data_IF_943049910810
#
_entry.id   IF_943049910810
#
_cell.length_a   1.000
_cell.length_b   1.000
_cell.length_c   1.000
_cell.angle_alpha   90.00
_cell.angle_beta   90.00
_cell.angle_gamma   90.00
#
_symmetry.space_group_name_H-M   'P 1'
#
loop_
_entity.id
_entity.type
_entity.pdbx_description
1 polymer ?
#
# COMPACT_ATOMS: atom_id res chain seq x y z
N UNK A 1 4.38 28.02 -36.62
CA UNK A 1 3.71 27.49 -35.45
C UNK A 1 2.79 28.34 -34.64
N UNK A 2 1.52 28.37 -34.42
CA UNK A 2 0.63 29.91 -34.16
C UNK A 2 0.33 28.85 -32.45
N UNK A 3 1.13 29.63 -31.80
CA UNK A 3 0.80 28.88 -30.17
C UNK A 3 -0.34 30.05 -29.77
N UNK A 4 -1.34 29.82 -29.13
CA UNK A 4 -2.05 30.86 -28.35
C UNK A 4 -2.34 29.76 -27.06
N UNK A 5 -2.79 30.89 -26.18
CA UNK A 5 -2.92 30.73 -24.70
C UNK A 5 -4.37 31.01 -24.03
N UNK A 6 -5.02 29.52 -23.84
CA UNK A 6 -6.69 29.31 -23.88
C UNK A 6 -6.76 30.35 -22.11
N UNK A 7 -7.88 30.45 -21.76
CA UNK A 7 -8.35 30.53 -20.57
C UNK A 7 -8.02 30.30 -19.36
N UNK A 8 -7.55 29.08 -19.17
CA UNK A 8 -7.28 28.13 -18.00
C UNK A 8 -5.86 28.41 -18.47
N UNK A 9 -5.02 28.97 -18.90
CA UNK A 9 -3.40 29.11 -19.03
C UNK A 9 -2.95 28.31 -19.92
N UNK A 10 -3.45 27.15 -20.48
CA UNK A 10 -2.73 26.43 -21.05
C UNK A 10 -2.14 26.87 -22.91
N UNK A 11 -1.09 26.38 -23.32
CA UNK A 11 -0.85 26.78 -24.57
C UNK A 11 -1.09 25.62 -25.58
N UNK A 12 -1.66 25.85 -26.54
CA UNK A 12 -1.89 24.82 -27.55
C UNK A 12 -1.73 25.69 -29.06
N UNK A 13 -1.32 25.04 -30.27
CA UNK A 13 -1.40 25.21 -31.34
C UNK A 13 -2.78 24.95 -32.19
N UNK A 14 -3.40 26.30 -32.45
CA UNK A 14 -4.79 26.35 -32.95
C UNK A 14 -4.95 25.91 -34.20
N UNK A 15 -3.55 25.93 -35.13
CA UNK A 15 -3.62 24.79 -36.40
C UNK A 15 -4.26 23.64 -36.19
N UNK A 16 -4.07 22.70 -34.45
CA UNK A 16 -3.74 21.52 -34.85
C UNK A 16 -5.04 21.35 -34.25
N UNK A 17 -5.35 22.16 -33.44
CA UNK A 17 -6.52 21.43 -32.65
C UNK A 17 -8.06 23.24 -32.47
N UNK A 18 -8.88 23.00 -32.83
CA UNK A 18 -10.07 24.16 -32.66
C UNK A 18 -10.23 24.80 -31.32
N UNK A 19 -10.08 23.74 -30.26
CA UNK A 19 -10.22 24.09 -28.51
C UNK A 19 -8.89 23.63 -27.73
N UNK A 20 -8.57 24.25 -26.62
CA UNK A 20 -6.99 23.55 -26.12
C UNK A 20 -7.54 22.22 -25.17
N UNK A 21 -6.52 21.30 -25.70
CA UNK A 21 -6.48 19.81 -25.94
C UNK A 21 -6.42 19.93 -24.13
N UNK A 22 -5.86 19.90 -23.40
CA UNK A 22 -5.59 19.51 -22.19
C UNK A 22 -7.21 20.34 -21.25
N UNK A 23 -7.96 21.34 -22.21
CA UNK A 23 -9.54 21.39 -21.44
C UNK A 23 -10.44 20.26 -21.52
N UNK A 24 -10.24 20.33 -23.25
CA UNK A 24 -11.27 19.02 -23.47
C UNK A 24 -11.04 17.68 -22.55
N UNK A 25 -10.56 17.20 -22.26
CA UNK A 25 -10.32 15.83 -21.46
C UNK A 25 -10.57 15.81 -20.01
N UNK A 26 -11.80 17.46 -19.40
CA UNK A 26 -12.23 17.33 -18.15
C UNK A 26 -13.70 17.55 -18.46
N UNK A 27 -14.21 16.52 -17.99
CA UNK A 27 -16.06 16.63 -18.12
C UNK A 27 -16.24 18.07 -17.10
N UNK A 28 -16.88 18.58 -17.85
CA UNK A 28 -17.72 19.93 -17.72
C UNK A 28 -18.32 19.37 -16.43
N UNK A 29 -18.27 19.95 -15.67
CA UNK A 29 -19.12 20.24 -13.74
C UNK A 29 -20.07 21.26 -14.28
N UNK A 30 -21.57 20.73 -14.97
CA UNK A 30 -22.20 21.92 -15.20
C UNK A 30 -23.21 21.95 -13.77
N UNK A 31 -22.95 22.91 -13.16
CA UNK A 31 -23.70 23.56 -12.41
C UNK A 31 -25.44 23.83 -12.94
N UNK A 32 -26.13 22.93 -13.00
CA UNK A 32 -27.31 23.19 -12.73
C UNK A 32 -28.17 21.89 -12.46
N UNK A 33 -29.19 22.02 -12.16
CA UNK A 33 -30.40 21.56 -11.46
C UNK A 33 -30.54 20.58 -10.28
N UNK A 34 -31.00 21.71 -8.79
CA UNK A 34 -31.62 20.88 -8.14
C UNK A 34 -33.10 20.37 -8.88
N UNK A 35 -33.25 18.76 -8.55
CA UNK A 35 -34.31 18.50 -8.54
C UNK A 35 -34.24 17.04 -7.51
N UNK A 36 -35.05 16.80 -6.63
CA UNK A 36 -34.94 15.68 -5.91
C UNK A 36 -35.05 14.54 -6.91
N UNK A 37 -34.40 12.84 -6.66
CA UNK A 37 -34.66 11.81 -7.07
C UNK A 37 -33.84 11.00 -5.64
N UNK A 38 -34.78 10.27 -5.08
CA UNK A 38 -34.81 9.58 -3.73
C UNK A 38 -33.57 8.42 -3.91
N UNK A 39 -32.74 8.91 -2.39
CA UNK A 39 -32.03 7.69 -2.07
C UNK A 39 -32.29 6.87 -2.08
N UNK A 40 -32.47 5.35 -2.78
CA UNK A 40 -32.77 4.68 -2.56
C UNK A 40 -31.40 4.28 -1.53
N UNK A 41 -31.23 3.53 -0.56
CA UNK A 41 -30.81 2.96 0.38
C UNK A 41 -30.14 1.67 0.15
N UNK A 42 -29.52 1.59 -1.46
CA UNK A 42 -28.79 0.20 -1.73
C UNK A 42 -27.87 -0.15 -0.26
N UNK A 43 -28.06 -0.94 0.46
CA UNK A 43 -27.33 -1.65 1.21
C UNK A 43 -25.77 -2.59 0.63
N UNK A 44 -25.09 -1.69 1.48
CA UNK A 44 -23.33 -1.32 0.90
C UNK A 44 -23.39 -3.33 0.63
N UNK A 45 -22.37 -3.02 -0.47
CA UNK A 45 -22.23 -4.32 -1.58
C UNK A 45 -21.24 -5.26 -0.28
N UNK A 46 -20.81 -6.10 0.16
CA UNK A 46 -20.41 -7.21 0.82
C UNK A 46 -18.55 -6.76 0.63
N UNK A 47 -18.80 -6.89 -0.37
CA UNK A 47 -16.81 -6.41 -0.90
C UNK A 47 -16.56 -4.93 -0.66
N UNK A 48 -17.43 -4.24 -0.90
CA UNK A 48 -17.09 -3.17 -0.72
C UNK A 48 -16.92 -2.53 1.21
N UNK A 49 -17.48 -3.55 2.05
CA UNK A 49 -17.04 -3.42 3.12
C UNK A 49 -15.60 -4.02 4.14
N UNK A 50 -15.49 -4.70 3.26
CA UNK A 50 -14.19 -5.28 3.26
C UNK A 50 -12.89 -4.30 2.84
N UNK A 51 -13.03 -3.49 1.60
CA UNK A 51 -12.46 -2.16 1.04
C UNK A 51 -12.49 -1.19 2.29
N UNK A 52 -13.60 -0.46 3.15
CA UNK A 52 -13.35 0.51 3.61
C UNK A 52 -13.05 -0.40 5.39
N UNK A 53 -13.03 -1.50 5.58
CA UNK A 53 -12.50 -2.08 6.60
C UNK A 53 -11.26 -2.00 6.53
N UNK A 54 -10.09 -2.36 5.02
CA UNK A 54 -8.71 -2.31 4.93
C UNK A 54 -8.44 -0.18 5.23
N UNK A 55 -9.44 0.37 5.25
CA UNK A 55 -8.76 2.17 5.02
C UNK A 55 -9.31 2.65 6.04
N UNK A 56 -9.43 1.85 7.34
CA UNK A 56 -9.24 2.07 9.08
C UNK A 56 -8.67 1.31 9.56
N UNK A 57 -7.78 0.77 9.22
CA UNK A 57 -6.75 0.06 9.64
C UNK A 57 -5.47 1.26 10.24
N UNK A 58 -4.75 1.16 11.45
CA UNK A 58 -4.07 2.34 11.50
C UNK A 58 -2.75 1.69 11.34
N UNK A 59 -1.92 2.45 10.68
CA UNK A 59 -0.30 1.82 10.29
C UNK A 59 0.14 2.36 11.35
N UNK A 60 1.09 0.93 11.49
CA UNK A 60 1.89 0.83 12.75
C UNK A 60 3.43 0.74 12.50
N UNK A 61 3.39 0.48 11.13
CA UNK A 61 5.07 0.27 10.53
C UNK A 61 4.99 0.53 9.20
N UNK A 62 6.20 0.44 8.81
CA UNK A 62 6.63 -0.34 7.40
C UNK A 62 8.02 -0.90 6.89
N UNK A 63 7.42 -1.65 5.85
CA UNK A 63 8.68 -2.32 4.62
C UNK A 63 8.84 -1.60 3.58
N UNK A 64 10.24 -1.30 3.63
CA UNK A 64 10.55 -0.12 2.52
C UNK A 64 11.51 -1.21 1.63
N UNK A 65 10.98 -1.52 0.38
CA UNK A 65 11.74 -2.37 -0.15
C UNK A 65 13.26 -1.77 -0.91
N UNK A 66 14.52 -2.37 0.09
CA UNK A 66 15.83 -1.56 -0.73
C UNK A 66 16.73 -2.67 -1.56
N UNK A 67 15.88 -3.61 -1.73
CA UNK A 67 17.02 -4.50 -2.87
C UNK A 67 15.82 -5.62 -3.51
N UNK A 68 15.84 -5.53 -4.92
CA UNK A 68 14.88 -6.51 -5.43
C UNK A 68 14.11 -6.07 -6.73
N UNK A 69 13.24 -6.22 -7.17
CA UNK A 69 12.43 -5.68 -8.41
C UNK A 69 11.30 -4.61 -8.13
N UNK A 70 10.97 -4.42 -6.71
CA UNK A 70 10.43 -3.25 -5.77
C UNK A 70 11.23 -2.39 -5.39
N UNK A 71 12.37 -2.35 -5.79
CA UNK A 71 13.36 -0.93 -5.03
C UNK A 71 12.96 0.06 -4.73
N UNK A 72 12.80 1.22 -3.97
CA UNK A 72 12.20 1.72 -3.09
C UNK A 72 10.48 2.21 -3.34
N UNK A 73 9.82 1.02 -3.19
CA UNK A 73 8.25 0.34 -2.74
C UNK A 73 8.32 0.88 -1.19
N UNK A 74 7.67 1.43 -0.52
CA UNK A 74 6.92 0.65 0.77
C UNK A 74 5.42 0.64 1.11
N UNK A 75 6.03 -0.16 1.91
CA UNK A 75 4.26 -1.08 2.22
C UNK A 75 3.99 -0.91 3.58
N UNK A 76 2.79 -0.30 3.54
CA UNK A 76 2.55 -0.13 5.42
C UNK A 76 2.17 -1.53 6.16
N UNK A 77 2.24 -1.56 7.40
CA UNK A 77 2.59 -2.52 8.30
C UNK A 77 1.29 -2.11 9.28
N UNK A 78 0.08 -2.96 9.27
CA UNK A 78 -0.90 -2.42 9.89
C UNK A 78 -1.14 -3.08 11.52
N UNK A 79 -2.41 -2.68 12.25
CA UNK A 79 -2.36 -3.19 13.75
C UNK A 79 -2.55 -5.10 13.06
N UNK A 80 -2.42 -5.44 13.89
CA UNK A 80 -2.86 -7.18 13.89
C UNK A 80 -1.78 -7.96 12.90
N UNK A 81 -2.45 -9.09 12.61
CA UNK A 81 -1.61 -9.74 11.54
C UNK A 81 -1.63 -8.71 10.21
N UNK A 82 -0.03 -9.52 9.42
CA UNK A 82 0.29 -9.00 8.44
C UNK A 82 0.85 -9.64 7.10
N UNK A 83 0.93 -10.25 6.60
CA UNK A 83 0.38 -11.78 5.39
C UNK A 83 1.31 -11.08 4.08
N UNK A 84 2.45 -11.91 4.41
CA UNK A 84 3.16 -11.33 2.88
C UNK A 84 3.53 -12.27 1.94
N UNK A 85 2.83 -11.86 0.42
CA UNK A 85 3.05 -12.68 -0.87
C UNK A 85 3.32 -11.53 -1.59
N UNK A 86 3.00 -12.45 -2.82
CA UNK A 86 2.61 -12.20 -4.22
C UNK A 86 1.24 -11.88 -4.60
N UNK A 87 0.59 -12.55 -4.30
CA UNK A 87 -0.72 -12.57 -4.44
C UNK A 87 -1.78 -11.32 -3.65
N UNK A 88 -2.52 -10.48 -4.51
CA UNK A 88 -3.65 -9.55 -4.05
C UNK A 88 -4.56 -9.28 -2.87
N UNK A 89 -4.22 -10.47 -2.91
CA UNK A 89 -4.99 -11.11 -1.49
C UNK A 89 -4.22 -11.16 0.26
N UNK A 90 -2.82 -10.76 0.03
CA UNK A 90 -1.81 -10.48 0.64
C UNK A 90 -2.24 -8.65 1.72
N UNK A 91 -1.98 -9.00 2.90
CA UNK A 91 -1.71 -7.25 3.77
C UNK A 91 -0.78 -6.61 2.55
N UNK A 92 0.55 -7.37 2.57
CA UNK A 92 1.77 -6.93 1.99
C UNK A 92 2.14 -7.11 0.67
N UNK A 93 1.38 -7.07 -0.50
CA UNK A 93 1.93 -7.53 -2.11
C UNK A 93 3.37 -7.44 -2.75
N UNK A 94 3.46 -8.39 -2.43
CA UNK A 94 5.44 -8.35 -3.20
C UNK A 94 4.96 -8.44 -4.50
N UNK A 95 4.03 -8.24 -5.60
CA UNK A 95 3.77 -8.69 -6.89
C UNK A 95 4.64 -9.07 -8.09
N UNK A 96 5.85 -8.42 -7.75
CA UNK A 96 6.79 -8.38 -9.11
C UNK A 96 7.85 -9.27 -8.82
N UNK A 97 7.94 -10.12 -6.80
CA UNK A 97 8.95 -10.64 -6.66
C UNK A 97 8.82 -11.97 -6.73
N UNK A 98 9.38 -12.83 -8.19
CA UNK A 98 9.39 -13.78 -8.49
C UNK A 98 9.75 -14.90 -7.17
N UNK A 99 10.68 -14.67 -6.51
CA UNK A 99 11.54 -15.41 -5.50
C UNK A 99 10.84 -15.25 -4.34
N UNK A 100 9.38 -14.67 -4.38
CA UNK A 100 8.50 -14.49 -2.55
C UNK A 100 7.50 -15.89 -3.17
N UNK A 101 6.68 -16.37 -2.18
CA UNK A 101 5.59 -17.13 -2.50
C UNK A 101 4.53 -16.61 -3.20
N UNK A 102 3.69 -16.96 -3.51
CA UNK A 102 2.28 -16.20 -4.06
C UNK A 102 1.57 -16.19 -2.70
N UNK A 103 1.32 -16.58 -1.58
CA UNK A 103 0.64 -16.44 -0.56
C UNK A 103 1.25 -17.19 0.75
N UNK A 104 1.30 -16.09 1.77
CA UNK A 104 2.01 -16.59 2.98
C UNK A 104 3.57 -17.19 3.46
N UNK A 105 4.19 -16.10 2.36
CA UNK A 105 5.83 -15.98 2.66
C UNK A 105 6.20 -16.05 4.14
N UNK A 106 5.34 -14.80 4.66
CA UNK A 106 5.51 -14.84 5.95
C UNK A 106 4.89 -13.65 6.45
N UNK A 107 4.43 -13.86 7.64
CA UNK A 107 3.53 -12.66 8.54
C UNK A 107 4.30 -11.83 9.55
N UNK A 108 3.88 -10.58 9.84
CA UNK A 108 4.54 -9.70 10.61
C UNK A 108 3.27 -9.29 11.37
N UNK A 109 3.17 -9.53 12.43
CA UNK A 109 2.08 -9.34 14.12
C UNK A 109 2.67 -8.08 14.53
N UNK A 110 2.14 -7.20 14.46
CA UNK A 110 2.15 -6.23 15.72
C UNK A 110 1.18 -6.41 17.28
N UNK A 111 2.23 -6.00 18.08
CA UNK A 111 1.41 -6.48 19.35
C UNK A 111 0.88 -5.14 20.27
N UNK A 112 -0.17 -4.73 20.48
CA UNK A 112 -0.26 -3.12 20.85
C UNK A 112 -0.45 -3.49 22.57
N UNK A 113 -0.22 -4.76 23.27
CA UNK A 113 -0.01 -4.48 24.66
C UNK A 113 2.16 -4.27 24.78
N UNK A 114 2.63 -4.21 24.19
CA UNK A 114 3.89 -4.19 24.64
C UNK A 114 4.89 -3.17 23.29
N UNK A 115 4.26 -2.62 22.41
CA UNK A 115 4.12 -1.91 20.81
C UNK A 115 5.55 -2.95 20.29
N UNK A 116 5.71 -4.33 20.02
CA UNK A 116 6.47 -5.08 19.19
C UNK A 116 6.02 -5.70 18.75
N UNK A 117 7.19 -5.70 17.35
CA UNK A 117 6.91 -6.37 16.00
C UNK A 117 7.31 -8.10 15.64
N UNK A 118 6.56 -9.02 15.57
CA UNK A 118 7.23 -10.26 15.40
C UNK A 118 6.89 -10.59 13.81
N UNK A 119 8.21 -11.19 13.78
CA UNK A 119 8.16 -11.64 12.02
C UNK A 119 8.53 -13.25 12.67
N UNK A 120 7.40 -14.07 11.51
CA UNK A 120 6.90 -15.42 11.14
C UNK A 120 7.36 -15.95 10.04
N UNK A 121 7.60 -17.02 9.60
CA UNK A 121 7.50 -17.82 8.70
C UNK A 121 6.47 -18.89 8.22
N UNK A 122 5.84 -18.72 7.67
CA UNK A 122 4.34 -19.59 7.59
C UNK A 122 4.48 -21.05 6.51
N UNK A 123 5.51 -21.08 5.78
CA UNK A 123 6.29 -22.29 5.52
C UNK A 123 7.33 -22.96 6.04
N UNK A 124 7.66 -23.47 5.62
CA UNK A 124 9.07 -24.09 6.46
C UNK A 124 10.36 -24.29 4.66
N UNK A 125 9.72 -24.39 3.58
CA UNK A 125 9.84 -24.36 2.43
C UNK A 125 9.98 -22.83 1.88
N UNK A 126 9.62 -21.67 3.02
CA UNK A 126 10.28 -20.08 2.58
C UNK A 126 11.57 -19.70 3.02
N UNK A 127 12.42 -19.22 2.44
CA UNK A 127 13.75 -18.86 3.12
C UNK A 127 12.97 -16.99 3.54
N UNK A 128 13.23 -17.32 4.90
CA UNK A 128 12.80 -15.58 5.55
C UNK A 128 14.22 -15.92 6.37
N UNK A 129 14.92 -14.76 6.29
CA UNK A 129 16.06 -14.45 6.74
C UNK A 129 15.94 -12.21 8.02
N UNK A 130 16.29 -12.82 9.10
CA UNK A 130 16.51 -11.40 9.13
C UNK A 130 18.07 -10.90 9.40
N UNK A 131 19.10 -10.02 9.60
CA UNK A 131 19.94 -9.30 9.39
C UNK A 131 21.24 -10.53 8.47
N UNK A 132 20.42 -11.40 7.57
CA UNK A 132 21.15 -12.53 7.66
C UNK A 132 20.89 -13.41 8.17
N UNK A 133 20.30 -13.59 9.23
CA UNK A 133 20.09 -15.10 9.99
C UNK A 133 19.00 -15.72 9.56
N UNK A 134 18.65 -17.09 9.36
CA UNK A 134 17.62 -17.84 9.06
C UNK A 134 16.20 -17.49 10.00
N UNK A 135 15.20 -17.18 9.79
CA UNK A 135 13.80 -17.29 10.73
C UNK A 135 13.42 -18.93 10.94
N UNK A 136 13.64 -19.70 12.22
CA UNK A 136 13.31 -21.05 11.90
C UNK A 136 11.76 -20.41 13.02
N UNK A 137 12.04 -19.67 13.95
CA UNK A 137 11.05 -19.51 15.47
C UNK A 137 11.00 -17.82 15.25
N UNK A 138 9.43 -17.10 15.77
CA UNK A 138 8.89 -15.76 15.78
C UNK A 138 10.11 -15.13 16.11
N UNK A 139 10.32 -14.27 15.44
CA UNK A 139 11.92 -13.22 15.37
C UNK A 139 11.19 -12.03 15.80
N UNK A 140 11.95 -11.46 16.95
CA UNK A 140 11.61 -9.69 17.40
C UNK A 140 12.26 -8.95 16.15
N UNK A 141 11.19 -8.01 15.92
CA UNK A 141 12.44 -6.91 14.56
C UNK A 141 12.14 -5.97 15.42
N UNK A 142 13.47 -5.06 15.03
CA UNK A 142 14.01 -4.16 15.48
C UNK A 142 14.22 -2.96 14.67
N UNK A 143 14.12 -1.18 14.82
CA UNK A 143 13.99 -0.30 13.77
C UNK A 143 15.60 -0.63 12.84
N UNK A 144 15.23 -0.36 11.47
CA UNK A 144 16.22 -0.49 10.31
C UNK A 144 16.44 -2.43 10.43
N UNK A 145 15.78 -2.89 10.53
CA UNK A 145 16.76 -4.71 10.58
C UNK A 145 16.11 -4.67 9.00
N UNK A 146 16.79 -5.35 8.30
CA UNK A 146 16.89 -6.05 7.08
C UNK A 146 16.33 -7.61 7.13
N UNK A 147 14.94 -7.61 6.42
CA UNK A 147 14.53 -8.78 6.04
C UNK A 147 14.65 -9.05 4.87
N UNK A 148 14.88 -10.28 4.28
CA UNK A 148 14.98 -11.02 3.25
C UNK A 148 14.25 -12.07 3.01
N UNK A 149 13.48 -11.90 1.99
CA UNK A 149 12.68 -12.85 1.56
C UNK A 149 12.85 -13.03 0.16
N UNK A 150 13.12 -14.60 0.10
CA UNK A 150 13.92 -15.15 -1.05
C UNK A 150 14.95 -14.38 -2.00
N UNK A 151 14.48 -13.54 -3.23
CA UNK A 151 15.97 -12.49 -3.45
C UNK A 151 15.34 -10.48 -3.04
N UNK A 152 14.50 -10.81 -2.47
CA UNK A 152 14.12 -8.95 -2.15
C UNK A 152 14.31 -8.90 -0.65
N UNK A 153 15.36 -7.54 -0.56
CA UNK A 153 15.65 -7.16 0.96
C UNK A 153 14.46 -6.12 1.18
N UNK A 154 13.98 -5.76 2.17
CA UNK A 154 13.04 -5.43 3.01
C UNK A 154 14.19 -4.95 4.02
N UNK A 155 13.79 -3.43 4.17
CA UNK A 155 14.51 -2.84 5.53
C UNK A 155 13.10 -1.98 6.34
N UNK A 156 12.75 -2.72 7.65
CA UNK A 156 11.71 -2.61 8.50
C UNK A 156 11.42 -0.94 9.57
N UNK A 157 11.02 -0.68 9.30
CA UNK A 157 10.79 1.08 10.14
C UNK A 157 9.49 0.95 10.86
N UNK A 158 9.65 1.24 12.35
CA UNK A 158 8.55 1.06 12.91
C UNK A 158 8.14 2.17 13.35
N UNK A 159 7.01 2.68 13.14
CA UNK A 159 5.86 3.95 13.72
C UNK A 159 5.61 3.86 14.93
N UNK A 160 5.11 2.84 15.61
CA UNK A 160 4.32 2.78 16.82
C UNK A 160 5.86 2.16 17.67
N UNK A 161 5.74 2.43 18.88
CA UNK A 161 6.77 2.43 19.67
C UNK A 161 6.73 2.58 20.89
N UNK A 162 7.38 2.62 22.19
CA UNK A 162 6.99 3.33 23.66
C UNK A 162 6.67 4.63 23.47
N UNK A 163 7.44 5.55 22.50
CA UNK A 163 7.04 6.87 22.66
C UNK A 163 5.82 7.74 21.59
N UNK A 164 5.30 6.64 21.24
CA UNK A 164 4.16 6.92 19.86
C UNK A 164 3.33 5.83 19.81
N UNK A 165 2.07 5.72 20.03
CA UNK A 165 1.25 4.44 19.85
C UNK A 165 -0.01 4.93 19.58
N UNK A 166 -0.62 4.49 18.32
CA UNK A 166 -2.18 4.46 18.74
C UNK A 166 -2.91 4.39 19.99
N UNK A 167 -3.90 4.90 20.63
CA UNK A 167 -4.41 5.25 22.02
C UNK A 167 -5.72 4.26 21.24
N UNK A 168 -5.95 3.44 22.23
CA UNK A 168 -7.07 2.50 21.43
C UNK A 168 -8.64 2.92 23.01
#
# INVERSE_FOLDING_TARGET
MNLIKCPKGHYYNKEKFPSCPHCANVPAFSEDLAEQSEIETALPNPNAVKQIHHTLRKTTGWLVCTKGTMLGESFPIWEEENHIGRSTTMDIVLLYENSVSREDHACIEYHSADHSFTLTTQNKDNTVMVNGKTVSKPVCLCDHDTITLGKCELTFIPFCDKNFNWKH
#
